data_IF_152496479613
#
_entry.id   IF_152496479613
#
_cell.length_a   1.000
_cell.length_b   1.000
_cell.length_c   1.000
_cell.angle_alpha   90.00
_cell.angle_beta   90.00
_cell.angle_gamma   90.00
#
_symmetry.space_group_name_H-M   'P 1'
#
loop_
_entity.id
_entity.type
_entity.pdbx_description
1 polymer ?
#
# COMPACT_ATOMS: atom_id res chain seq x y z
N UNK A 1 37.23 -68.95 -33.26
CA UNK A 1 36.85 -68.30 -33.88
C UNK A 1 36.65 -66.97 -32.69
N UNK A 2 36.90 -65.85 -32.80
CA UNK A 2 37.00 -64.77 -31.85
C UNK A 2 36.46 -63.56 -32.76
N UNK A 3 35.29 -63.40 -32.91
CA UNK A 3 34.73 -62.36 -33.93
C UNK A 3 35.36 -60.90 -33.43
N UNK A 4 35.86 -60.18 -34.09
CA UNK A 4 36.38 -58.56 -34.23
C UNK A 4 35.62 -57.84 -33.66
N UNK A 5 35.83 -56.92 -32.66
CA UNK A 5 35.01 -56.01 -31.90
C UNK A 5 35.14 -54.79 -33.10
N UNK A 6 34.39 -54.54 -33.49
CA UNK A 6 33.71 -53.42 -34.40
C UNK A 6 33.68 -52.76 -34.17
N UNK A 7 35.00 -51.62 -34.08
CA UNK A 7 35.55 -50.27 -33.13
C UNK A 7 34.90 -49.00 -34.28
N UNK A 8 33.80 -49.34 -34.81
CA UNK A 8 33.28 -48.58 -35.42
C UNK A 8 31.74 -48.56 -34.90
N UNK A 9 31.41 -49.66 -33.94
CA UNK A 9 29.92 -49.76 -34.05
C UNK A 9 30.36 -49.13 -32.57
N UNK A 10 31.45 -49.49 -31.51
CA UNK A 10 31.88 -48.91 -30.15
C UNK A 10 32.05 -47.14 -30.57
N UNK A 11 32.74 -46.51 -31.37
CA UNK A 11 33.01 -45.41 -31.30
C UNK A 11 31.32 -44.15 -31.55
N UNK A 12 30.22 -44.89 -32.63
CA UNK A 12 29.20 -44.45 -32.58
C UNK A 12 28.63 -44.63 -31.17
N UNK A 13 28.55 -46.13 -30.84
CA UNK A 13 27.90 -45.98 -29.33
C UNK A 13 28.76 -44.73 -28.19
N UNK A 14 29.77 -44.36 -27.89
CA UNK A 14 30.35 -43.85 -27.43
C UNK A 14 30.30 -41.86 -27.75
N UNK A 15 29.88 -41.59 -29.10
CA UNK A 15 29.56 -40.36 -29.45
C UNK A 15 28.24 -40.34 -29.29
N UNK A 16 27.10 -41.11 -29.18
CA UNK A 16 26.00 -41.19 -28.95
C UNK A 16 25.84 -40.69 -26.93
N UNK A 17 26.56 -41.66 -26.45
CA UNK A 17 26.48 -41.58 -25.15
C UNK A 17 26.96 -39.99 -24.84
N UNK A 18 27.83 -39.53 -25.27
CA UNK A 18 28.59 -38.42 -25.21
C UNK A 18 27.69 -37.02 -26.19
N UNK A 19 26.79 -37.27 -26.75
CA UNK A 19 26.12 -36.49 -27.09
C UNK A 19 24.37 -36.41 -25.58
N UNK A 20 24.53 -37.59 -25.59
CA UNK A 20 23.20 -37.64 -24.03
C UNK A 20 23.68 -37.09 -23.11
N UNK A 21 24.97 -36.94 -23.21
CA UNK A 21 25.64 -36.42 -21.57
C UNK A 21 25.76 -35.09 -21.83
N UNK A 22 25.76 -34.57 -22.74
CA UNK A 22 26.04 -33.27 -23.25
C UNK A 22 24.51 -32.31 -22.81
N UNK A 23 23.73 -33.30 -23.40
CA UNK A 23 22.51 -32.82 -23.64
C UNK A 23 21.50 -33.07 -22.09
N UNK A 24 21.64 -33.64 -21.13
CA UNK A 24 21.68 -34.10 -19.84
C UNK A 24 22.52 -32.64 -19.24
N UNK A 25 23.49 -32.73 -19.49
CA UNK A 25 24.58 -31.48 -18.68
C UNK A 25 23.44 -30.32 -19.27
N UNK A 26 23.38 -30.12 -20.62
CA UNK A 26 22.85 -28.83 -21.14
C UNK A 26 21.43 -28.74 -20.23
N UNK A 27 20.64 -29.68 -19.47
CA UNK A 27 19.59 -29.49 -19.40
C UNK A 27 19.77 -29.01 -17.74
N UNK A 28 20.81 -30.35 -17.10
CA UNK A 28 20.28 -29.82 -15.40
C UNK A 28 21.28 -28.54 -14.88
N UNK A 29 22.27 -28.31 -15.86
CA UNK A 29 22.94 -27.05 -15.07
C UNK A 29 22.28 -25.97 -15.17
N UNK A 30 21.25 -25.66 -16.10
CA UNK A 30 20.46 -24.41 -15.60
C UNK A 30 19.22 -24.66 -14.51
N UNK A 31 18.88 -26.05 -14.44
CA UNK A 31 18.07 -26.44 -12.94
C UNK A 31 19.02 -25.97 -12.06
N UNK A 32 19.77 -26.61 -12.15
CA UNK A 32 20.69 -26.76 -10.67
C UNK A 32 21.19 -25.00 -10.20
N UNK A 33 21.79 -24.40 -11.66
CA UNK A 33 21.28 -22.61 -11.15
C UNK A 33 20.57 -22.18 -10.73
N UNK A 34 19.63 -22.14 -11.11
CA UNK A 34 18.06 -21.89 -10.42
C UNK A 34 17.22 -22.18 -9.39
N UNK A 35 17.96 -23.74 -8.84
CA UNK A 35 18.05 -24.35 -7.74
C UNK A 35 18.75 -23.24 -6.91
N UNK A 36 20.28 -23.20 -7.36
CA UNK A 36 20.54 -22.17 -5.88
C UNK A 36 20.17 -20.97 -6.20
N UNK A 37 19.70 -20.30 -7.07
CA UNK A 37 19.35 -18.62 -7.54
C UNK A 37 18.04 -18.38 -6.20
N UNK A 38 17.00 -19.33 -6.55
CA UNK A 38 16.16 -19.58 -6.08
C UNK A 38 15.86 -18.90 -4.40
N UNK A 39 16.70 -19.89 -3.48
CA UNK A 39 16.83 -19.28 -2.08
C UNK A 39 16.98 -18.12 -2.07
N UNK A 40 18.07 -18.02 -2.47
CA UNK A 40 19.00 -16.66 -2.32
C UNK A 40 18.22 -15.20 -2.83
N UNK A 41 16.90 -15.69 -3.85
CA UNK A 41 16.09 -14.71 -3.99
C UNK A 41 14.87 -14.62 -3.52
N UNK A 42 14.68 -15.57 -2.49
CA UNK A 42 12.95 -15.85 -1.36
C UNK A 42 14.14 -14.93 -0.50
N UNK A 43 14.98 -15.26 0.04
CA UNK A 43 15.30 -14.73 1.40
C UNK A 43 16.02 -13.04 1.00
N UNK A 44 16.49 -12.54 -0.46
CA UNK A 44 16.08 -11.56 -0.58
C UNK A 44 15.03 -10.80 -0.79
N UNK A 45 13.90 -11.05 -0.75
CA UNK A 45 13.01 -10.36 -1.10
C UNK A 45 12.46 -10.07 0.18
N UNK A 46 12.42 -11.36 0.99
CA UNK A 46 11.94 -11.16 2.35
C UNK A 46 12.54 -10.10 3.11
N UNK A 47 14.08 -10.35 3.46
CA UNK A 47 14.52 -8.71 3.30
C UNK A 47 14.23 -7.60 2.88
N UNK A 48 14.08 -7.25 2.06
CA UNK A 48 13.44 -6.04 0.90
C UNK A 48 12.31 -5.94 1.65
N UNK A 49 10.87 -6.50 1.80
CA UNK A 49 10.05 -6.98 2.45
C UNK A 49 9.97 -6.28 3.29
N UNK A 50 10.82 -6.98 4.44
CA UNK A 50 10.78 -6.46 5.85
C UNK A 50 12.01 -4.73 6.15
N UNK A 51 12.85 -4.71 5.65
CA UNK A 51 13.11 -3.06 5.47
C UNK A 51 11.95 -2.08 4.72
N UNK A 52 11.03 -2.71 3.82
CA UNK A 52 10.09 -1.84 3.83
C UNK A 52 8.93 -1.65 4.54
N UNK A 53 8.56 -2.58 5.54
CA UNK A 53 7.87 -2.30 6.53
C UNK A 53 8.15 -1.89 7.39
N UNK A 54 9.95 -2.12 8.04
CA UNK A 54 10.27 -1.27 9.29
C UNK A 54 10.40 0.10 9.18
N UNK A 55 10.77 0.25 7.59
CA UNK A 55 11.13 1.91 7.43
C UNK A 55 9.51 2.49 7.65
N UNK A 56 8.61 1.93 6.79
CA UNK A 56 7.34 2.37 6.69
C UNK A 56 6.49 2.63 8.29
N UNK A 57 7.01 1.66 9.10
CA UNK A 57 6.53 2.15 10.64
C UNK A 57 7.30 2.55 11.29
N UNK A 58 8.60 3.06 10.90
CA UNK A 58 9.43 4.19 11.52
C UNK A 58 9.82 5.55 10.63
N UNK A 59 8.43 5.56 9.93
CA UNK A 59 8.63 7.12 8.88
C UNK A 59 9.57 7.62 8.32
N UNK A 60 10.12 6.36 7.54
CA UNK A 60 11.12 6.36 6.78
C UNK A 60 10.44 6.04 5.61
N UNK A 61 9.89 6.95 4.70
CA UNK A 61 8.72 6.91 3.37
C UNK A 61 10.09 6.28 2.54
N UNK A 62 11.08 7.21 2.12
CA UNK A 62 12.10 6.86 1.13
C UNK A 62 12.72 5.24 1.20
N UNK A 63 13.41 5.24 2.38
CA UNK A 63 13.46 3.77 2.68
C UNK A 63 12.60 2.57 2.62
N UNK A 64 11.30 3.07 2.59
CA UNK A 64 10.21 2.28 2.19
C UNK A 64 10.01 2.03 0.79
N UNK A 65 10.15 3.38 0.09
CA UNK A 65 9.72 2.90 -1.24
C UNK A 65 11.33 2.30 -1.63
N UNK A 66 12.22 2.86 -1.35
CA UNK A 66 13.32 2.44 -1.87
C UNK A 66 13.74 0.61 -1.89
N UNK A 67 13.12 0.13 -0.89
CA UNK A 67 12.70 -1.20 -0.35
C UNK A 67 12.39 -1.67 -1.42
N UNK A 68 10.56 -1.22 -1.68
CA UNK A 68 9.91 -1.73 -2.10
C UNK A 68 10.01 -1.95 -4.08
N UNK A 69 11.07 -0.97 -4.63
CA UNK A 69 12.03 -0.89 -5.87
C UNK A 69 12.51 -2.27 -6.09
N UNK A 70 13.44 -2.59 -4.60
CA UNK A 70 14.15 -3.60 -4.64
C UNK A 70 13.47 -4.85 -4.73
N UNK A 71 12.20 -5.18 -4.74
CA UNK A 71 11.19 -6.31 -5.13
C UNK A 71 10.99 -6.53 -6.45
N UNK A 72 11.00 -5.46 -7.42
CA UNK A 72 10.57 -5.40 -8.94
C UNK A 72 11.29 -6.05 -9.97
N UNK A 73 12.84 -6.75 -9.57
CA UNK A 73 12.92 -7.45 -10.45
C UNK A 73 12.91 -8.82 -10.24
N UNK A 74 12.07 -9.59 -11.32
CA UNK A 74 11.46 -10.84 -11.67
C UNK A 74 11.19 -11.40 -10.66
N UNK A 75 10.25 -10.46 -10.12
CA UNK A 75 9.04 -10.61 -9.32
C UNK A 75 8.04 -11.56 -9.91
N UNK A 76 7.72 -12.61 -10.26
CA UNK A 76 6.61 -13.12 -11.13
C UNK A 76 5.33 -13.87 -10.60
N UNK A 77 5.48 -13.82 -9.16
CA UNK A 77 4.39 -14.59 -8.20
C UNK A 77 3.04 -13.42 -8.14
N UNK A 78 3.54 -12.49 -7.15
CA UNK A 78 2.83 -11.22 -6.99
C UNK A 78 3.36 -9.99 -7.48
N UNK A 79 3.14 -9.75 -9.02
CA UNK A 79 3.85 -8.75 -9.78
C UNK A 79 3.53 -7.69 -9.03
N UNK A 80 2.21 -6.94 -8.78
CA UNK A 80 1.34 -5.83 -8.45
C UNK A 80 1.52 -5.81 -7.22
N UNK A 81 2.22 -6.47 -6.08
CA UNK A 81 2.70 -5.88 -4.22
C UNK A 81 3.92 -4.89 -5.04
N UNK A 82 4.75 -5.12 -5.64
CA UNK A 82 5.74 -4.02 -5.89
C UNK A 82 5.71 -3.09 -6.02
N UNK A 83 4.43 -2.39 -7.11
CA UNK A 83 4.15 -0.63 -7.29
C UNK A 83 3.32 -0.41 -6.58
N UNK A 84 2.17 -1.49 -5.86
CA UNK A 84 1.90 -1.31 -4.17
C UNK A 84 2.68 -0.66 -3.65
N UNK A 85 3.52 -1.22 -3.09
CA UNK A 85 3.99 -0.75 -2.16
C UNK A 85 5.26 0.51 -2.53
N UNK A 86 4.90 0.54 -3.45
CA UNK A 86 6.20 1.84 -3.58
C UNK A 86 4.87 2.83 -3.65
N UNK A 87 3.57 2.39 -4.64
CA UNK A 87 2.53 3.58 -4.29
C UNK A 87 2.34 3.96 -2.82
N UNK A 88 2.21 3.14 -1.80
CA UNK A 88 2.05 3.25 -0.33
C UNK A 88 3.37 4.45 -0.03
N UNK A 89 4.47 4.29 0.02
CA UNK A 89 5.55 5.29 0.51
C UNK A 89 5.46 6.35 -0.28
N UNK A 90 5.39 6.75 -1.93
CA UNK A 90 4.59 8.16 -2.43
C UNK A 90 3.41 8.81 -1.72
N UNK A 91 2.18 7.92 -1.42
CA UNK A 91 1.78 8.52 -0.58
C UNK A 91 1.72 8.95 0.69
N UNK A 92 2.56 8.76 1.23
CA UNK A 92 2.68 9.13 2.84
C UNK A 92 3.70 10.52 2.85
N UNK A 93 4.62 10.17 1.43
CA UNK A 93 5.91 11.46 1.65
C UNK A 93 5.00 12.61 0.99
N UNK A 94 3.62 12.39 0.34
CA UNK A 94 3.26 13.50 -0.29
C UNK A 94 3.56 13.44 -1.85
N UNK A 95 3.96 12.57 -2.39
CA UNK A 95 4.11 12.57 -3.70
C UNK A 95 2.72 11.99 -4.33
N UNK A 96 1.35 12.51 -3.97
CA UNK A 96 -0.14 11.74 -4.73
C UNK A 96 0.02 11.69 -6.19
N UNK A 97 0.62 12.66 -7.09
CA UNK A 97 0.86 11.96 -8.56
C UNK A 97 1.53 10.60 -8.69
N UNK A 98 3.00 10.29 -8.21
CA UNK A 98 3.53 9.66 -8.29
C UNK A 98 2.83 8.00 -7.49
N UNK A 99 1.85 8.40 -6.06
CA UNK A 99 1.43 7.10 -5.89
C UNK A 99 0.30 6.87 -6.83
N UNK A 100 -0.43 8.10 -7.70
CA UNK A 100 -1.74 7.43 -8.23
C UNK A 100 -1.50 6.70 -9.47
N UNK A 101 -0.27 6.65 -9.84
CA UNK A 101 0.32 5.69 -10.78
C UNK A 101 0.91 4.31 -10.36
N UNK A 102 1.40 4.13 -9.13
CA UNK A 102 1.84 3.47 -8.93
C UNK A 102 0.54 2.19 -8.38
N UNK A 103 -0.33 2.75 -7.75
CA UNK A 103 -1.24 2.32 -7.70
C UNK A 103 -1.96 1.64 -8.92
N UNK A 104 -2.45 2.91 -10.05
CA UNK A 104 -2.58 1.94 -11.24
C UNK A 104 -2.09 0.80 -12.11
N UNK A 105 -0.78 1.23 -12.00
CA UNK A 105 0.23 -0.22 -12.39
C UNK A 105 0.13 -1.63 -11.51
N UNK A 106 -0.44 -1.13 -10.28
CA UNK A 106 -0.26 -2.43 -9.32
C UNK A 106 -1.95 -2.98 -10.23
N UNK A 107 -2.94 -2.79 -10.29
CA UNK A 107 -4.42 -2.63 -10.76
C UNK A 107 -4.01 -3.49 -12.00
N UNK A 108 -3.27 -2.64 -13.24
CA UNK A 108 -2.95 -3.21 -14.61
C UNK A 108 -2.55 -4.54 -14.45
N UNK A 109 -1.63 -5.14 -13.48
CA UNK A 109 -1.15 -6.08 -13.09
C UNK A 109 -2.00 -7.59 -12.59
N UNK A 110 -3.68 -6.97 -12.72
CA UNK A 110 -4.70 -7.65 -12.76
C UNK A 110 -4.74 -8.60 -11.02
N UNK A 111 -4.39 -7.98 -10.36
CA UNK A 111 -3.90 -8.56 -8.76
C UNK A 111 -5.61 -9.50 -8.24
N UNK A 112 -5.52 -10.92 -7.59
CA UNK A 112 -6.79 -11.04 -7.06
C UNK A 112 -7.71 -10.59 -6.38
N UNK A 113 -9.01 -10.50 -7.15
CA UNK A 113 -10.00 -9.59 -5.99
C UNK A 113 -10.15 -8.99 -4.73
N UNK A 114 -9.82 -9.95 -3.89
CA UNK A 114 -9.05 -9.90 -2.24
C UNK A 114 -7.90 -8.90 -2.11
N UNK A 115 -7.08 -9.22 -3.24
CA UNK A 115 -5.50 -8.78 -2.54
C UNK A 115 -5.71 -7.29 -3.53
N UNK A 116 -6.65 -6.79 -4.26
CA UNK A 116 -7.03 -5.53 -5.18
C UNK A 116 -7.63 -4.71 -4.31
N UNK A 117 -8.30 -4.76 -3.01
CA UNK A 117 -9.19 -4.00 -2.42
C UNK A 117 -8.06 -3.03 -1.51
N UNK A 118 -6.75 -3.87 -1.35
CA UNK A 118 -5.80 -2.33 -0.50
C UNK A 118 -5.74 -1.49 -1.55
N UNK A 119 -5.57 -2.00 -3.10
CA UNK A 119 -4.79 -1.24 -3.93
C UNK A 119 -5.99 -0.11 -4.16
N UNK A 120 -7.11 -0.43 -4.44
CA UNK A 120 -8.77 0.34 -4.82
C UNK A 120 -8.95 1.52 -3.33
N UNK A 121 -8.86 0.84 -2.11
CA UNK A 121 -8.73 1.67 -0.98
C UNK A 121 -8.01 2.66 -1.29
N UNK A 122 -6.56 2.67 -1.28
CA UNK A 122 -5.06 3.29 -1.29
C UNK A 122 -5.32 4.48 -2.35
N UNK A 123 -5.46 4.24 -3.85
CA UNK A 123 -6.14 4.62 -5.03
C UNK A 123 -6.74 5.69 -5.06
N UNK A 124 -8.11 4.82 -4.47
CA UNK A 124 -9.26 6.62 -3.90
C UNK A 124 -8.76 7.08 -3.07
N UNK A 125 -8.10 7.26 -1.69
CA UNK A 125 -7.84 8.13 -1.42
C UNK A 125 -6.68 8.62 -1.26
N UNK A 126 -5.58 8.23 -2.24
CA UNK A 126 -4.84 9.28 -3.01
C UNK A 126 -5.57 10.10 -3.53
N UNK A 127 -6.44 9.79 -4.16
CA UNK A 127 -6.83 10.92 -5.93
C UNK A 127 -7.60 11.62 -4.55
N UNK A 128 -7.80 11.29 -3.38
CA UNK A 128 -9.41 11.96 -2.37
C UNK A 128 -8.41 13.40 -2.07
N UNK A 129 -6.78 12.41 -1.41
CA UNK A 129 -6.28 13.53 -1.41
C UNK A 129 -5.50 14.96 -2.69
N UNK A 130 -5.58 14.39 -3.73
CA UNK A 130 -4.94 14.88 -4.75
C UNK A 130 -5.99 16.34 -5.49
N UNK A 131 -7.79 15.65 -4.78
CA UNK A 131 -8.62 16.93 -4.64
C UNK A 131 -8.56 18.08 -3.63
N UNK A 132 -8.16 17.39 -2.04
CA UNK A 132 -8.12 18.40 -0.87
C UNK A 132 -6.75 19.02 -1.40
N UNK A 133 -5.76 18.87 -1.68
CA UNK A 133 -4.22 19.83 -2.41
C UNK A 133 -5.14 20.92 -3.52
N UNK A 134 -5.55 19.98 -4.34
CA UNK A 134 -6.33 20.91 -5.56
C UNK A 134 -7.56 22.19 -4.95
N UNK A 135 -7.99 22.01 -4.10
CA UNK A 135 -9.06 22.47 -3.66
C UNK A 135 -8.07 23.83 -2.51
N UNK A 136 -7.28 23.65 -1.62
CA UNK A 136 -6.30 24.11 -1.29
C UNK A 136 -5.51 24.71 -1.92
N UNK A 137 -5.18 24.10 -2.80
CA UNK A 137 -4.43 25.66 -3.87
C UNK A 137 -5.25 26.87 -4.91
N UNK A 138 -6.57 26.58 -4.59
CA UNK A 138 -7.77 27.39 -5.10
C UNK A 138 -8.32 26.75 -6.14
N UNK A 139 -8.11 25.60 -7.06
CA UNK A 139 -8.65 25.04 -8.03
C UNK A 139 -9.69 24.27 -7.83
N UNK A 140 -10.89 24.45 -7.63
CA UNK A 140 -12.17 23.79 -7.30
C UNK A 140 -12.41 22.62 -8.25
N UNK A 141 -12.04 23.23 -9.58
CA UNK A 141 -12.68 22.15 -11.14
C UNK A 141 -11.41 21.48 -11.00
N UNK A 142 -10.48 21.23 -10.62
CA UNK A 142 -9.24 19.90 -10.43
C UNK A 142 -9.60 19.39 -9.34
N UNK A 143 -10.06 20.25 -8.16
CA UNK A 143 -10.74 19.16 -7.12
C UNK A 143 -12.32 18.40 -7.00
N UNK A 144 -13.19 18.87 -8.00
CA UNK A 144 -14.23 18.12 -7.88
C UNK A 144 -13.90 17.18 -8.97
N UNK A 145 -12.76 17.19 -9.82
CA UNK A 145 -12.46 16.28 -11.10
C UNK A 145 -12.13 15.09 -10.62
N UNK A 146 -11.21 15.65 -9.17
CA UNK A 146 -10.20 14.34 -8.30
C UNK A 146 -11.31 14.01 -7.67
N UNK A 147 -11.89 14.63 -6.74
CA UNK A 147 -13.69 13.89 -6.17
C UNK A 147 -14.14 12.72 -6.69
N UNK A 148 -14.83 12.89 -8.22
CA UNK A 148 -15.06 12.17 -9.12
C UNK A 148 -14.78 10.92 -9.29
N UNK A 149 -13.12 11.18 -9.58
CA UNK A 149 -12.49 10.44 -10.60
C UNK A 149 -12.05 9.08 -8.83
N UNK A 150 -12.38 9.58 -7.48
CA UNK A 150 -12.28 8.86 -6.70
C UNK A 150 -13.06 7.98 -6.39
N UNK A 151 -14.78 8.44 -6.73
CA UNK A 151 -15.77 7.50 -6.97
C UNK A 151 -15.78 6.61 -7.66
N UNK A 152 -15.58 7.17 -8.74
CA UNK A 152 -15.18 6.27 -9.88
C UNK A 152 -14.42 4.67 -9.94
N UNK A 153 -13.08 5.31 -8.64
CA UNK A 153 -12.54 4.14 -8.49
C UNK A 153 -12.90 3.19 -6.99
N UNK A 154 -14.15 3.96 -6.18
CA UNK A 154 -14.54 3.24 -5.50
C UNK A 154 -15.72 2.44 -5.94
N UNK A 155 -16.79 2.78 -7.32
CA UNK A 155 -17.88 2.22 -7.89
C UNK A 155 -17.08 0.95 -8.57
N UNK A 156 -15.40 1.19 -8.81
CA UNK A 156 -15.16 0.23 -9.76
C UNK A 156 -14.40 -0.95 -8.61
N UNK A 157 -14.37 -0.36 -7.85
CA UNK A 157 -13.78 -1.89 -6.96
C UNK A 157 -14.73 -3.05 -6.67
N UNK A 158 -14.24 -4.24 -6.76
CA UNK A 158 -15.11 -5.50 -7.06
C UNK A 158 -15.69 -5.88 -5.72
N UNK A 159 -16.91 -6.41 -6.04
CA UNK A 159 -18.12 -6.60 -4.69
C UNK A 159 -17.48 -7.42 -3.33
N UNK A 160 -16.65 -8.12 -4.00
CA UNK A 160 -15.30 -9.02 -3.23
C UNK A 160 -14.53 -8.14 -1.63
N UNK A 161 -14.64 -6.89 -2.10
CA UNK A 161 -14.17 -6.17 -1.08
C UNK A 161 -14.85 -5.79 -0.08
N UNK A 162 -15.92 -6.05 0.00
CA UNK A 162 -17.56 -5.93 0.25
C UNK A 162 -18.06 -6.74 1.02
N UNK A 163 -16.87 -8.30 1.46
CA UNK A 163 -17.38 -9.13 1.61
C UNK A 163 -16.63 -9.25 2.87
N UNK A 164 -17.18 -10.22 3.67
CA UNK A 164 -16.89 -10.72 5.04
C UNK A 164 -14.89 -11.45 5.07
N UNK A 165 -15.43 -12.18 4.07
CA UNK A 165 -13.52 -12.58 3.59
C UNK A 165 -12.83 -11.89 3.52
N UNK A 166 -13.17 -10.31 2.92
CA UNK A 166 -12.52 -9.05 2.82
C UNK A 166 -12.21 -8.50 4.06
N UNK A 167 -13.35 -8.67 4.65
CA UNK A 167 -12.60 -8.07 6.15
C UNK A 167 -12.30 -8.93 7.32
N UNK A 168 -11.73 -10.04 6.71
CA UNK A 168 -11.34 -11.08 7.47
C UNK A 168 -9.82 -10.64 7.31
N UNK A 169 -9.40 -10.51 6.06
CA UNK A 169 -7.90 -10.26 5.56
C UNK A 169 -7.38 -8.56 5.89
N UNK A 170 -8.02 -7.83 6.34
CA UNK A 170 -7.52 -6.46 6.40
C UNK A 170 -6.83 -7.10 8.08
N UNK A 171 -5.47 -6.53 7.57
CA UNK A 171 -4.32 -6.02 8.23
C UNK A 171 -4.82 -5.68 10.02
N UNK A 172 -5.87 -4.55 9.68
CA UNK A 172 -6.52 -3.70 10.81
C UNK A 172 -7.71 -4.22 11.42
N UNK A 173 -7.72 -4.72 12.47
CA UNK A 173 -8.20 -4.97 13.63
C UNK A 173 -9.71 -3.95 13.52
N UNK A 174 -9.61 -2.73 13.80
CA UNK A 174 -10.47 -1.92 13.87
C UNK A 174 -10.98 -1.50 12.82
N UNK A 175 -10.45 -1.85 11.05
CA UNK A 175 -11.11 -0.87 10.19
C UNK A 175 -11.22 -2.05 8.88
N UNK A 176 -12.28 -2.56 8.33
CA UNK A 176 -12.97 -3.59 7.87
C UNK A 176 -12.57 -2.61 6.23
N UNK A 177 -12.55 -3.93 5.54
CA UNK A 177 -12.28 -3.48 4.04
C UNK A 177 -13.69 -2.54 3.37
N UNK A 178 -14.79 -3.09 3.96
CA UNK A 178 -16.15 -2.53 3.64
C UNK A 178 -16.63 -1.58 4.00
N UNK A 179 -15.74 -1.09 5.01
CA UNK A 179 -15.87 0.26 5.93
C UNK A 179 -15.60 1.17 5.71
N UNK A 180 -13.94 0.59 5.12
CA UNK A 180 -13.28 1.67 4.20
C UNK A 180 -13.95 2.53 3.01
N UNK A 181 -14.51 1.28 2.39
CA UNK A 181 -14.41 1.70 1.06
C UNK A 181 -16.28 2.83 1.55
N UNK A 182 -16.88 2.75 2.31
CA UNK A 182 -17.73 3.26 2.55
C UNK A 182 -18.11 4.55 3.04
N UNK A 183 -17.09 4.48 4.04
CA UNK A 183 -16.31 6.04 4.71
C UNK A 183 -15.70 6.82 3.70
N UNK A 184 -15.13 6.39 2.57
CA UNK A 184 -14.45 7.07 1.63
C UNK A 184 -15.30 7.78 0.81
N UNK A 185 -16.38 6.82 0.55
CA UNK A 185 -17.68 7.22 -0.38
C UNK A 185 -18.46 8.36 0.28
N UNK A 186 -18.82 8.24 0.99
CA UNK A 186 -19.30 8.82 2.20
C UNK A 186 -18.56 10.63 2.53
N UNK A 187 -17.11 10.41 2.56
CA UNK A 187 -16.80 11.55 2.48
C UNK A 187 -16.80 11.96 1.22
N UNK A 188 -16.29 12.04 0.22
CA UNK A 188 -16.21 12.00 -1.18
C UNK A 188 -17.74 12.47 -1.93
N UNK A 189 -18.66 12.05 -1.31
CA UNK A 189 -20.45 12.62 -1.48
C UNK A 189 -19.91 13.85 -1.13
N UNK A 190 -19.77 14.22 0.46
CA UNK A 190 -20.16 15.36 1.50
C UNK A 190 -18.87 16.41 0.85
N UNK A 191 -17.68 16.06 0.07
CA UNK A 191 -16.70 16.82 -0.68
C UNK A 191 -17.03 17.84 -1.86
N UNK A 192 -18.57 17.23 -2.47
CA UNK A 192 -18.55 17.40 -3.68
C UNK A 192 -19.83 18.42 -3.67
N UNK A 193 -20.82 18.34 -2.22
CA UNK A 193 -21.56 19.04 -1.91
C UNK A 193 -21.19 20.55 -2.25
N UNK A 194 -21.57 21.79 -2.89
CA UNK A 194 -21.26 22.81 -2.96
C UNK A 194 -21.33 23.46 -1.25
N UNK A 195 -20.08 23.82 -1.00
CA UNK A 195 -19.91 24.76 0.48
C UNK A 195 -21.36 25.72 0.58
N UNK A 196 -21.84 25.90 0.95
CA UNK A 196 -22.59 27.23 2.03
C UNK A 196 -22.09 28.57 1.80
N UNK A 197 -21.18 28.55 1.88
CA UNK A 197 -20.58 30.18 2.08
C UNK A 197 -20.10 30.77 1.10
N UNK A 198 -20.32 29.97 -0.31
CA UNK A 198 -20.11 31.40 -1.05
C UNK A 198 -21.55 31.96 -1.55
N UNK A 199 -21.68 32.75 -0.33
CA UNK A 199 -22.45 33.88 -0.43
C UNK A 199 -21.51 34.71 0.09
N UNK A 200 -21.61 36.07 -0.69
CA UNK A 200 -20.83 37.34 -1.01
C UNK A 200 -21.04 37.96 0.35
N UNK A 201 -20.33 38.01 1.41
CA UNK A 201 -20.40 38.22 2.62
C UNK A 201 -20.82 39.37 2.47
N UNK A 202 -22.08 40.36 2.99
CA UNK A 202 -22.79 41.76 2.70
C UNK A 202 -21.06 42.20 3.54
N UNK A 203 -20.80 43.26 3.12
CA UNK A 203 -19.45 44.35 3.80
C UNK A 203 -20.06 44.50 4.67
N UNK A 204 -19.87 44.67 5.92
CA UNK A 204 -19.87 45.21 6.96
C UNK A 204 -20.07 46.56 7.15
N UNK A 205 -21.29 47.40 6.98
CA UNK A 205 -21.20 48.75 7.46
C UNK A 205 -20.91 48.50 8.91
N UNK A 206 -19.90 49.84 8.86
CA UNK A 206 -19.19 50.36 10.05
C UNK A 206 -20.08 50.76 10.83
N UNK A 207 -20.50 49.65 12.18
CA UNK A 207 -21.31 50.35 13.78
C UNK A 207 -20.26 50.02 14.72
N UNK A 208 -20.07 51.11 14.96
CA UNK A 208 -18.78 51.39 16.23
C UNK A 208 -18.60 50.85 17.37
N UNK A 209 -19.66 49.60 18.18
CA UNK A 209 -19.77 49.49 19.74
C UNK A 209 -19.90 47.81 19.59
N UNK A 210 -19.51 47.18 19.08
CA UNK A 210 -19.35 46.07 19.64
C UNK A 210 -18.20 45.05 19.22
N UNK A 211 -17.13 45.57 20.49
CA UNK A 211 -15.65 44.70 20.50
C UNK A 211 -15.58 44.27 21.98
N UNK A 212 -16.44 42.72 22.08
CA UNK A 212 -16.01 42.20 23.34
C UNK A 212 -16.76 41.03 23.13
N UNK A 213 -17.19 39.83 22.07
CA UNK A 213 -17.70 38.60 22.63
C UNK A 213 -17.13 37.71 21.50
N UNK A 214 -15.78 37.42 21.43
CA UNK A 214 -15.39 36.29 20.88
C UNK A 214 -14.06 35.68 21.41
N UNK A 215 -13.91 35.78 22.65
CA UNK A 215 -12.96 34.82 23.78
C UNK A 215 -13.73 33.61 24.34
N UNK A 216 -13.20 32.62 24.10
CA UNK A 216 -13.99 31.26 24.75
C UNK A 216 -13.93 31.60 26.25
N UNK A 217 -14.89 30.99 26.64
CA UNK A 217 -15.51 31.25 28.35
C UNK A 217 -14.46 30.32 28.90
N UNK A 218 -14.22 30.86 30.12
CA UNK A 218 -13.44 30.21 31.09
C UNK A 218 -13.63 28.90 31.31
N UNK A 219 -15.06 28.41 31.41
CA UNK A 219 -15.61 27.17 31.10
C UNK A 219 -15.45 26.07 30.06
N UNK A 220 -15.18 27.06 28.53
CA UNK A 220 -14.76 26.48 27.38
C UNK A 220 -13.04 25.56 27.54
N UNK A 221 -12.44 26.64 28.09
CA UNK A 221 -10.95 26.71 28.27
C UNK A 221 -10.48 25.26 29.19
N UNK A 222 -11.57 25.25 30.44
CA UNK A 222 -11.09 24.31 31.57
C UNK A 222 -12.04 22.87 30.72
N UNK A 223 -12.86 22.56 29.83
CA UNK A 223 -12.79 21.53 29.54
C UNK A 223 -12.32 21.06 28.40
N UNK A 224 -10.89 21.67 27.24
CA UNK A 224 -10.49 21.68 26.58
C UNK A 224 -9.28 20.81 27.24
N UNK A 225 -8.60 21.73 28.52
CA UNK A 225 -7.55 20.69 29.09
C UNK A 225 -7.74 19.72 30.18
N UNK A 226 -9.03 19.33 30.43
CA UNK A 226 -9.02 18.63 30.99
C UNK A 226 -9.11 17.54 29.81
N UNK A 227 -9.92 17.61 28.78
CA UNK A 227 -9.71 16.51 27.33
C UNK A 227 -8.30 16.18 27.22
N UNK A 228 -7.25 17.34 26.88
CA UNK A 228 -6.12 17.59 26.73
C UNK A 228 -5.34 16.51 27.93
N UNK A 229 -5.64 16.36 28.98
CA UNK A 229 -4.58 16.03 30.31
C UNK A 229 -5.63 14.45 30.47
N UNK A 230 -6.41 14.18 30.06
CA UNK A 230 -7.22 12.63 29.93
C UNK A 230 -6.24 12.27 28.94
N UNK A 231 -6.45 12.35 27.42
CA UNK A 231 -5.88 11.78 26.23
C UNK A 231 -4.33 11.63 26.72
N UNK A 232 -3.74 12.77 27.61
CA UNK A 232 -1.86 12.16 27.79
C UNK A 232 -2.21 11.24 28.93
N UNK A 233 -3.17 10.96 29.75
CA UNK A 233 -3.22 10.08 30.40
C UNK A 233 -3.32 8.21 30.08
N UNK A 234 -3.70 8.63 29.10
CA UNK A 234 -4.22 7.30 28.09
C UNK A 234 -2.95 6.82 27.09
N UNK A 235 -2.33 7.99 27.23
CA UNK A 235 -0.54 7.77 25.90
C UNK A 235 0.46 7.30 27.06
N UNK A 236 0.02 7.79 28.26
CA UNK A 236 0.99 7.34 29.37
C UNK A 236 0.56 5.79 30.29
N UNK A 237 -0.61 5.56 29.68
CA UNK A 237 -0.99 4.34 30.43
C UNK A 237 -0.63 3.19 29.39
N UNK A 238 -0.83 3.72 27.94
CA UNK A 238 -0.37 2.66 26.88
C UNK A 238 1.25 2.45 26.50
N UNK A 239 1.83 3.52 27.44
CA UNK A 239 3.13 3.54 26.84
C UNK A 239 3.60 2.61 28.44
N UNK A 240 3.20 2.72 29.71
CA UNK A 240 3.19 1.66 30.63
C UNK A 240 3.20 0.34 30.66
N UNK A 241 2.25 0.20 30.54
CA UNK A 241 1.61 -1.29 29.77
C UNK A 241 2.72 -1.81 28.32
N UNK A 242 3.13 -1.10 28.39
CA UNK A 242 4.10 -1.86 27.45
C UNK A 242 5.26 -2.40 27.25
N UNK A 243 5.40 -2.03 28.42
CA UNK A 243 7.11 -2.52 29.14
C UNK A 243 6.85 -3.96 30.13
N UNK A 244 6.54 -4.58 29.95
CA UNK A 244 5.68 -5.92 30.67
C UNK A 244 6.49 -7.05 29.85
N UNK A 245 7.41 -7.58 30.01
CA UNK A 245 8.08 -9.03 29.02
C UNK A 245 6.64 -9.95 28.93
N UNK A 246 6.27 -10.24 27.74
CA UNK A 246 6.15 -11.56 27.05
C UNK A 246 6.33 -11.57 25.46
N UNK A 247 7.14 -12.91 25.45
CA UNK A 247 7.37 -12.90 24.51
C UNK A 247 6.42 -13.92 23.80
N UNK A 248 5.67 -13.98 22.19
CA UNK A 248 5.29 -14.66 22.73
C UNK A 248 4.13 -14.07 21.11
N UNK A 249 4.43 -13.34 20.54
CA UNK A 249 3.87 -12.54 19.09
C UNK A 249 3.93 -12.72 18.24
N UNK A 250 4.80 -14.05 17.52
CA UNK A 250 5.42 -14.43 15.94
C UNK A 250 3.85 -15.55 15.70
N UNK A 251 2.91 -14.60 15.21
CA UNK A 251 2.11 -15.64 14.33
C UNK A 251 1.04 -14.46 13.80
N UNK A 252 1.09 -14.23 12.74
CA UNK A 252 0.77 -14.73 11.40
C UNK A 252 2.02 -14.00 10.61
N UNK A 253 2.44 -14.84 9.53
CA UNK A 253 3.16 -14.54 8.44
C UNK A 253 2.54 -14.48 7.01
N UNK A 254 1.63 -13.55 6.72
CA UNK A 254 1.58 -12.78 5.97
C UNK A 254 -0.19 -12.00 6.17
#
# INVERSE_FOLDING_TARGET
MSTPLDGAALLEANRRRARRRRLLLAIAIPIAVAALILPVKIVSMYAFAHHAITAHVAGDHAGSTTAAHGQEPLNVFEPYKAPYNVGVGLAMSGDLPGARAQFESALALNPPPLESCAVYINLGITIERQGDAARAAGDEAAAEQHFADALGIVADTPEDCRSEEADEQSPDDQRSAGQSLGDLEDRLKDKQQPDPETEPSPQPSEDPDQSDENQPSDEQLDRLEDQLNEGDGERQQYRDDGDGDDAGGAEKPW
#
